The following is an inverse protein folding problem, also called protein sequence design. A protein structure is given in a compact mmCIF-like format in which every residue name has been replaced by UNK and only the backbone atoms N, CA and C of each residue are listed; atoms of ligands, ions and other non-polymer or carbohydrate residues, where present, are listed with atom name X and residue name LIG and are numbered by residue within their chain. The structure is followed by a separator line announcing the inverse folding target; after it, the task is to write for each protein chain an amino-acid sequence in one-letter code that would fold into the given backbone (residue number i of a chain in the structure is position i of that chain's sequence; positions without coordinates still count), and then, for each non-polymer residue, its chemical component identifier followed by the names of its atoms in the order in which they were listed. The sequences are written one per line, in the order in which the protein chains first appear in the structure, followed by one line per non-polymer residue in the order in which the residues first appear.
data_IF_120998930319
#
_entry.id   IF_120998930319
#
_cell.length_a   1.000
_cell.length_b   1.000
_cell.length_c   1.000
_cell.angle_alpha   90.00
_cell.angle_beta   90.00
_cell.angle_gamma   90.00
#
_symmetry.space_group_name_H-M   'P 1'
#
loop_
_entity.id
_entity.type
_entity.pdbx_description
1 polymer ?
#
# COMPACT_ATOMS: atom_id res chain seq x y z
N UNK A 1 -3.40 -7.87 21.69
CA UNK A 1 -2.98 -7.28 20.83
C UNK A 1 -1.69 -7.77 20.79
N UNK A 2 -0.68 -7.96 19.81
CA UNK A 2 0.59 -8.28 19.72
C UNK A 2 1.59 -7.30 20.39
N UNK A 3 2.31 -7.28 21.71
CA UNK A 3 3.28 -6.89 22.32
C UNK A 3 4.56 -7.30 21.30
N UNK A 4 5.27 -5.84 21.20
CA UNK A 4 6.48 -6.09 20.02
C UNK A 4 7.58 -5.62 20.81
N UNK A 5 8.67 -6.39 21.37
CA UNK A 5 9.82 -5.88 21.99
C UNK A 5 10.71 -4.59 21.47
N UNK A 6 11.12 -3.95 22.77
CA UNK A 6 11.88 -2.43 22.48
C UNK A 6 12.16 -2.11 21.36
N UNK A 7 13.21 -2.72 20.08
CA UNK A 7 13.27 -2.30 19.26
C UNK A 7 12.10 -2.11 17.76
N UNK A 8 11.46 -3.12 17.93
CA UNK A 8 9.87 -2.76 17.42
C UNK A 8 9.00 -2.16 17.64
N UNK A 9 8.93 -1.64 18.67
CA UNK A 9 8.32 -0.26 19.03
C UNK A 9 8.40 0.73 18.74
N UNK A 10 9.87 0.90 19.05
CA UNK A 10 11.15 2.16 18.06
C UNK A 10 9.96 2.70 16.65
N UNK A 11 10.83 1.58 16.00
CA UNK A 11 10.35 1.26 14.48
C UNK A 11 9.04 1.85 14.39
N UNK A 12 7.94 1.17 15.14
CA UNK A 12 6.76 1.57 14.98
C UNK A 12 6.27 2.36 15.41
N UNK A 13 6.93 3.50 16.29
CA UNK A 13 6.60 4.82 16.74
C UNK A 13 7.02 5.58 15.05
N UNK A 14 8.39 5.36 14.68
CA UNK A 14 8.31 6.23 13.58
C UNK A 14 7.52 5.96 12.13
N UNK A 15 6.98 4.59 12.11
CA UNK A 15 5.89 4.66 11.25
C UNK A 15 4.52 5.61 11.62
N UNK A 16 4.05 5.28 12.85
CA UNK A 16 3.11 5.76 13.26
C UNK A 16 3.22 7.77 13.24
N UNK A 17 4.14 8.23 13.48
CA UNK A 17 4.19 9.49 13.24
C UNK A 17 3.93 9.77 11.93
N UNK A 18 5.30 9.37 10.92
CA UNK A 18 4.48 10.01 9.12
C UNK A 18 3.29 9.28 9.09
N UNK A 19 2.85 8.12 9.33
CA UNK A 19 1.51 7.95 9.29
C UNK A 19 0.60 8.82 9.64
N UNK A 20 0.61 9.30 10.80
CA UNK A 20 -0.52 10.01 11.32
C UNK A 20 -0.53 11.14 10.76
N UNK A 21 0.48 12.01 10.10
CA UNK A 21 0.94 13.45 9.48
C UNK A 21 0.50 13.67 8.07
N UNK A 22 0.37 11.89 7.58
CA UNK A 22 0.10 12.04 6.43
C UNK A 22 -1.79 11.77 6.29
N UNK A 23 -2.52 11.07 7.23
CA UNK A 23 -3.80 10.83 7.83
C UNK A 23 -4.02 12.36 7.73
N UNK A 24 -3.10 13.46 8.48
CA UNK A 24 -3.70 14.88 8.75
C UNK A 24 -3.44 15.77 8.25
N UNK A 25 -2.65 15.94 7.18
CA UNK A 25 -2.34 16.13 5.81
C UNK A 25 -3.20 16.90 4.42
N UNK A 26 -3.74 15.03 4.77
CA UNK A 26 -4.74 14.46 3.77
C UNK A 26 -6.40 14.42 4.03
N UNK A 27 -6.56 14.36 5.30
CA UNK A 27 -7.94 14.43 5.68
C UNK A 27 -8.34 12.60 5.31
N UNK A 28 -7.71 11.87 5.21
CA UNK A 28 -7.82 9.95 5.18
C UNK A 28 -8.17 9.83 5.83
N UNK A 29 -8.81 9.94 6.66
CA UNK A 29 -9.49 8.61 8.21
C UNK A 29 -10.46 9.63 8.22
N UNK A 30 -12.09 9.65 8.20
CA UNK A 30 -13.04 10.58 8.87
C UNK A 30 -13.50 10.11 10.33
N UNK A 31 -13.97 10.58 10.46
CA UNK A 31 -15.05 10.33 11.94
C UNK A 31 -15.90 8.72 11.30
N UNK A 32 -15.71 7.79 12.09
CA UNK A 32 -16.97 6.87 12.00
C UNK A 32 -16.69 6.06 10.50
N UNK A 33 -15.25 5.86 10.02
CA UNK A 33 -14.63 5.41 8.96
C UNK A 33 -15.07 3.42 9.13
N UNK A 34 -14.86 2.86 7.97
CA UNK A 34 -14.67 1.49 8.30
C UNK A 34 -13.75 1.44 7.03
N UNK A 35 -12.18 1.33 7.13
CA UNK A 35 -11.26 0.83 6.49
C UNK A 35 -10.75 -0.68 6.06
N UNK A 36 -10.89 -0.79 5.05
CA UNK A 36 -10.64 -2.00 4.83
C UNK A 36 -9.05 -1.71 3.95
N UNK A 37 -7.78 -2.73 4.45
CA UNK A 37 -6.92 -2.70 4.27
C UNK A 37 -6.05 -3.64 3.64
N UNK A 38 -6.06 -3.49 2.26
CA UNK A 38 -5.80 -4.79 1.54
C UNK A 38 -4.37 -5.33 1.65
N UNK A 39 -4.36 -6.50 1.98
CA UNK A 39 -3.00 -7.18 2.40
C UNK A 39 -2.80 -7.79 1.39
N UNK A 40 -1.70 -7.66 1.07
CA UNK A 40 -1.15 -8.52 -0.18
C UNK A 40 -0.21 -9.66 0.24
N UNK A 41 0.21 -9.77 1.66
CA UNK A 41 0.77 -10.72 1.56
C UNK A 41 2.42 -10.07 2.23
N UNK A 42 2.82 -8.88 1.92
CA UNK A 42 4.00 -8.36 1.67
C UNK A 42 4.27 -7.62 2.78
N UNK A 43 5.44 -7.12 3.27
CA UNK A 43 6.23 -6.29 3.99
C UNK A 43 5.21 -5.05 4.70
N UNK A 44 5.12 -4.28 3.14
CA UNK A 44 4.46 -3.40 3.32
C UNK A 44 2.93 -2.79 3.56
N UNK A 45 2.30 -3.69 2.87
CA UNK A 45 0.75 -3.99 3.59
C UNK A 45 0.33 -4.55 4.70
N UNK A 46 1.27 -5.49 5.84
CA UNK A 46 1.41 -5.92 6.78
C UNK A 46 1.76 -5.10 7.68
N UNK A 47 2.75 -4.16 7.71
CA UNK A 47 3.45 -3.15 8.35
C UNK A 47 2.37 -2.04 8.07
N UNK A 48 1.37 -1.92 7.13
CA UNK A 48 0.45 -0.74 7.15
C UNK A 48 -0.61 -0.93 7.93
N UNK A 49 -0.92 -2.40 7.73
CA UNK A 49 -2.36 -2.94 9.06
C UNK A 49 -1.37 -2.26 10.50
N UNK A 50 -0.68 -3.16 10.64
CA UNK A 50 -0.23 -2.70 12.20
C UNK A 50 -0.21 -1.39 12.80
N UNK A 51 0.03 -0.61 12.09
CA UNK A 51 0.07 0.81 11.87
C UNK A 51 -1.10 1.56 11.85
N UNK A 52 -1.84 1.57 11.56
CA UNK A 52 -3.34 1.32 11.46
C UNK A 52 -3.90 1.26 12.26
N UNK A 53 -3.75 -0.42 13.24
CA UNK A 53 -4.48 -1.14 14.09
C UNK A 53 -3.53 -0.64 15.47
N UNK A 54 -2.59 0.35 15.53
CA UNK A 54 -1.96 1.21 16.30
C UNK A 54 -2.53 2.40 16.49
N UNK A 55 -2.73 3.14 15.36
CA UNK A 55 -3.05 4.33 15.34
C UNK A 55 -4.27 4.29 15.67
N UNK A 56 -5.49 3.84 15.33
CA UNK A 56 -6.96 3.85 15.59
C UNK A 56 -7.31 3.63 17.34
N UNK A 57 -6.19 3.64 18.35
CA UNK A 57 -5.99 3.34 19.88
C UNK A 57 -6.07 4.83 19.91
N UNK A 58 -5.65 5.81 19.63
CA UNK A 58 -5.05 7.22 20.64
C UNK A 58 -5.58 8.06 19.60
N UNK A 59 -5.62 7.56 18.05
CA UNK A 59 -6.43 8.86 16.96
C UNK A 59 -7.76 9.25 17.28
N UNK A 60 -7.50 11.08 16.82
CA UNK A 60 -9.34 11.66 17.92
C UNK A 60 -10.27 11.21 17.07
N UNK A 61 -10.29 10.51 15.46
CA UNK A 61 -11.15 9.85 15.17
C UNK A 61 -11.49 8.60 15.24
N UNK A 62 -12.38 8.39 15.32
CA UNK A 62 -12.91 6.96 15.64
C UNK A 62 -13.13 6.19 13.94
N UNK A 63 -12.48 4.98 14.16
CA UNK A 63 -12.66 4.22 12.48
C UNK A 63 -12.48 3.00 13.09
N UNK A 64 -13.04 1.86 12.18
CA UNK A 64 -12.57 0.35 12.29
C UNK A 64 -11.99 0.02 11.31
N UNK A 65 -11.24 -1.45 11.45
CA UNK A 65 -10.38 -2.00 10.02
C UNK A 65 -11.37 -3.33 10.06
N UNK A 66 -10.99 -3.68 8.91
CA UNK A 66 -11.30 -4.51 7.87
C UNK A 66 -10.18 -4.79 7.12
N UNK A 67 -9.55 -6.23 7.71
CA UNK A 67 -8.32 -6.49 6.68
C UNK A 67 -8.72 -7.43 5.37
N UNK A 68 -8.44 -7.47 4.04
CA UNK A 68 -8.52 -8.54 3.14
C UNK A 68 -7.44 -8.83 1.87
N UNK A 69 -7.44 -9.83 2.12
CA UNK A 69 -6.23 -10.41 0.99
C UNK A 69 -6.95 -11.27 -0.54
N UNK A 70 -6.83 -10.58 -1.13
CA UNK A 70 -7.35 -11.25 -2.60
C UNK A 70 -6.73 -12.29 -3.25
N UNK A 71 -6.59 -13.28 -2.93
CA UNK A 71 -5.89 -14.77 -3.18
C UNK A 71 -6.03 -14.68 -5.04
N UNK A 72 -4.83 -14.74 -5.27
CA UNK A 72 -4.68 -14.86 -7.08
C UNK A 72 -5.08 -16.44 -8.05
N UNK A 73 -5.01 -16.79 -6.88
CA UNK A 73 -5.52 -18.51 -7.34
C UNK A 73 -4.60 -19.74 -7.49
N UNK A 74 -2.94 -19.28 -7.53
CA UNK A 74 -1.83 -19.81 -7.32
C UNK A 74 -2.14 -21.20 -6.51
N UNK A 75 -1.60 -22.40 -6.66
CA UNK A 75 -1.34 -23.22 -5.84
C UNK A 75 -0.82 -23.22 -5.12
N UNK A 76 -1.37 -24.20 -3.43
CA UNK A 76 -0.17 -24.44 -1.91
C UNK A 76 0.15 -22.90 -2.00
N UNK A 77 -1.06 -21.37 -1.76
CA UNK A 77 -0.98 -20.62 -1.03
C UNK A 77 -1.64 -20.75 0.58
N UNK A 78 -0.69 -20.46 1.43
CA UNK A 78 -1.46 -20.54 3.01
C UNK A 78 -1.19 -19.09 3.31
N UNK A 79 -2.21 -18.75 4.38
CA UNK A 79 -2.39 -17.63 4.79
C UNK A 79 -2.89 -17.79 6.09
N UNK A 80 -2.41 -18.81 6.58
CA UNK A 80 -2.41 -18.94 8.19
C UNK A 80 -1.90 -18.26 8.89
N UNK A 81 -0.50 -17.86 8.34
CA UNK A 81 0.19 -16.80 9.14
C UNK A 81 0.06 -15.63 9.24
N UNK A 82 -0.67 -15.20 8.67
CA UNK A 82 -1.42 -13.94 7.93
C UNK A 82 -2.80 -13.67 8.83
N UNK A 83 -3.48 -14.67 8.83
CA UNK A 83 -4.53 -15.03 9.73
C UNK A 83 -4.32 -14.69 11.23
N UNK A 84 -3.42 -15.56 12.04
CA UNK A 84 -3.13 -15.42 13.33
C UNK A 84 -2.31 -14.08 13.67
N UNK A 85 -1.41 -13.47 12.40
CA UNK A 85 -1.04 -12.01 13.09
C UNK A 85 -2.37 -11.16 12.84
N UNK A 86 -3.29 -10.91 12.17
CA UNK A 86 -4.50 -10.02 12.08
C UNK A 86 -5.38 -10.53 12.99
N UNK A 87 -5.46 -12.12 13.50
CA UNK A 87 -6.31 -12.03 15.09
C UNK A 87 -5.26 -11.62 16.49
N UNK A 88 -3.71 -11.38 16.05
CA UNK A 88 -2.84 -11.08 17.19
C UNK A 88 -3.31 -8.97 17.36
N UNK A 89 -3.47 -8.75 16.04
CA UNK A 89 -3.48 -6.89 16.01
C UNK A 89 -5.25 -6.71 16.49
N UNK A 90 -6.18 -7.90 16.82
CA UNK A 90 -8.18 -7.55 16.64
C UNK A 90 -8.03 -7.02 15.64
N UNK A 91 -7.59 -7.22 14.24
CA UNK A 91 -8.47 -6.67 13.01
C UNK A 91 -9.17 -8.04 12.30
N UNK A 92 -10.47 -8.18 12.32
CA UNK A 92 -10.84 -9.23 11.22
C UNK A 92 -10.43 -9.34 10.39
N UNK A 93 -10.08 -10.56 9.72
CA UNK A 93 -9.61 -10.85 8.46
C UNK A 93 -10.34 -11.88 7.21
N UNK A 94 -10.04 -11.44 6.25
CA UNK A 94 -11.02 -12.10 4.92
C UNK A 94 -10.06 -12.33 3.64
N UNK A 95 -10.06 -13.36 3.71
CA UNK A 95 -9.31 -14.42 2.28
C UNK A 95 -10.91 -14.20 1.30
N UNK A 96 -10.21 -13.83 -0.02
CA UNK A 96 -11.23 -13.88 -1.21
C UNK A 96 -10.75 -14.51 -2.10
N UNK A 97 -10.90 -15.72 -2.38
CA UNK A 97 -10.89 -16.75 -3.68
C UNK A 97 -10.95 -15.88 -5.20
N UNK A 98 -9.59 -16.16 -5.87
CA UNK A 98 -10.36 -15.31 -7.65
C UNK A 98 -9.67 -16.04 -8.54
N UNK A 99 -9.85 -16.19 -9.65
CA UNK A 99 -9.31 -16.73 -10.38
C UNK A 99 -7.88 -16.29 -11.54
N UNK A 100 -7.50 -15.14 -10.97
CA UNK A 100 -6.99 -13.99 -11.38
C UNK A 100 -5.59 -14.40 -12.04
N UNK A 101 -4.72 -15.27 -11.53
CA UNK A 101 -3.82 -15.98 -12.20
C UNK A 101 -4.19 -16.94 -13.38
N UNK A 102 -5.63 -17.52 -13.26
CA UNK A 102 -5.65 -18.10 -14.41
C UNK A 102 -6.37 -17.18 -16.01
N UNK A 103 -7.23 -16.14 -14.97
CA UNK A 103 -7.42 -15.28 -16.28
C UNK A 103 -5.99 -14.25 -16.87
N UNK A 104 -5.26 -14.05 -16.07
CA UNK A 104 -3.93 -13.69 -16.43
C UNK A 104 -3.21 -14.27 -17.26
N UNK A 105 -2.64 -15.57 -16.86
CA UNK A 105 -1.82 -16.20 -17.91
C UNK A 105 -1.71 -17.16 -18.37
N UNK A 106 -3.29 -17.87 -17.92
CA UNK A 106 -3.41 -19.05 -19.53
C UNK A 106 -4.25 -18.53 -20.51
N UNK A 107 -5.94 -17.49 -19.77
CA UNK A 107 -6.53 -17.22 -20.86
C UNK A 107 -6.47 -16.06 -21.65
N UNK A 108 -5.61 -15.04 -21.16
CA UNK A 108 -5.67 -13.52 -21.77
C UNK A 108 -3.95 -13.52 -22.35
N UNK A 109 -3.31 -14.54 -21.85
CA UNK A 109 -1.59 -14.61 -22.35
C UNK A 109 -1.24 -13.36 -22.42
N UNK A 110 -1.37 -12.25 -22.07
CA UNK A 110 -1.18 -10.64 -21.98
C UNK A 110 0.61 -10.33 -22.58
N UNK A 111 0.82 -9.12 -22.88
CA UNK A 111 2.63 -9.25 -23.11
C UNK A 111 3.03 -8.41 -21.91
N UNK A 112 1.87 -7.44 -21.19
CA UNK A 112 1.92 -6.93 -19.57
C UNK A 112 1.39 -7.31 -18.67
N UNK A 113 1.52 -8.94 -18.58
CA UNK A 113 0.26 -9.00 -17.18
C UNK A 113 0.21 -8.73 -15.58
N UNK A 114 1.44 -8.39 -15.47
CA UNK A 114 1.43 -7.23 -14.31
C UNK A 114 0.33 -5.92 -14.13
N UNK A 115 0.31 -5.39 -15.52
CA UNK A 115 -0.85 -4.73 -15.34
C UNK A 115 -1.87 -4.90 -15.34
N UNK A 116 -2.62 -6.02 -15.67
CA UNK A 116 -3.48 -6.62 -15.92
C UNK A 116 -3.86 -7.31 -14.56
N UNK A 117 -2.85 -7.66 -13.69
CA UNK A 117 -3.03 -8.87 -12.58
C UNK A 117 -3.32 -7.49 -11.54
N UNK A 118 -3.09 -6.29 -11.54
CA UNK A 118 -2.97 -5.67 -10.59
C UNK A 118 -4.04 -4.55 -10.89
N UNK A 119 -4.75 -4.30 -11.81
CA UNK A 119 -6.17 -3.82 -12.29
C UNK A 119 -7.24 -4.54 -11.67
N UNK A 120 -7.07 -6.35 -11.92
CA UNK A 120 -8.02 -7.03 -11.68
C UNK A 120 -8.33 -6.98 -9.97
N UNK A 121 -6.89 -7.23 -9.03
CA UNK A 121 -6.59 -7.04 -7.81
C UNK A 121 -7.33 -5.81 -6.86
N UNK A 122 -6.96 -4.75 -7.82
CA UNK A 122 -7.31 -3.88 -7.26
C UNK A 122 -9.24 -3.63 -7.48
N UNK A 123 -9.71 -4.12 -8.23
CA UNK A 123 -11.26 -4.13 -8.59
C UNK A 123 -11.76 -5.02 -7.52
N UNK A 124 -11.44 -6.50 -7.77
CA UNK A 124 -11.89 -7.47 -6.29
C UNK A 124 -11.61 -6.94 -5.09
N UNK A 125 -10.32 -6.07 -4.40
CA UNK A 125 -10.18 -5.46 -3.46
C UNK A 125 -11.79 -4.54 -3.36
N UNK A 126 -11.83 -3.61 -3.79
CA UNK A 126 -12.66 -2.38 -4.04
C UNK A 126 -14.14 -3.01 -3.43
N UNK A 127 -14.66 -3.97 -4.98
CA UNK A 127 -15.70 -4.64 -4.55
C UNK A 127 -15.95 -5.14 -3.27
N UNK A 128 -15.37 -5.96 -3.06
CA UNK A 128 -15.34 -6.79 -1.88
C UNK A 128 -15.38 -5.21 -0.29
N UNK A 129 -14.14 -4.93 -0.51
CA UNK A 129 -14.62 -4.16 0.58
C UNK A 129 -15.95 -3.15 0.88
N UNK A 130 -16.67 -2.47 -0.32
CA UNK A 130 -18.28 -2.16 -0.80
C UNK A 130 -19.21 -3.51 0.01
N UNK A 131 -19.30 -4.50 0.25
CA UNK A 131 -19.70 -5.48 0.47
C UNK A 131 -19.94 -6.06 1.59
N UNK A 132 -18.38 -5.64 2.35
CA UNK A 132 -18.25 -5.62 3.92
C UNK A 132 -18.88 -4.16 4.80
N UNK A 133 -19.22 -3.32 3.91
CA UNK A 133 -19.71 -2.35 4.31
C UNK A 133 -18.40 -1.35 4.85
N UNK A 134 -17.53 -1.54 4.25
CA UNK A 134 -16.15 -0.49 3.80
C UNK A 134 -16.12 0.72 3.29
N UNK A 135 -16.30 1.92 3.65
CA UNK A 135 -16.28 2.92 2.94
C UNK A 135 -14.85 3.65 2.18
N UNK A 136 -13.56 3.37 3.23
CA UNK A 136 -12.23 3.60 2.81
C UNK A 136 -11.75 1.90 2.39
N UNK A 137 -10.50 2.21 1.45
CA UNK A 137 -9.92 1.13 1.09
C UNK A 137 -8.59 1.77 0.98
N UNK A 138 -7.47 0.88 2.06
CA UNK A 138 -6.21 1.47 2.65
C UNK A 138 -5.03 0.85 1.74
N UNK A 139 -4.40 1.57 1.36
CA UNK A 139 -3.14 0.89 0.29
C UNK A 139 -2.13 1.08 1.16
N UNK A 140 -0.63 0.05 0.58
CA UNK A 140 0.28 0.47 1.33
C UNK A 140 1.30 0.88 0.36
N UNK A 141 1.58 1.56 -0.40
CA UNK A 141 1.93 3.15 -1.17
C UNK A 141 3.19 3.50 -0.55
N UNK A 142 3.73 3.54 -0.83
CA UNK A 142 5.20 4.92 0.62
C UNK A 142 5.82 5.45 -0.58
N UNK A 143 6.18 6.62 0.17
CA UNK A 143 7.30 7.31 -0.52
C UNK A 143 8.15 7.14 -1.73
N UNK A 144 8.88 5.72 -1.96
CA UNK A 144 9.53 5.71 -2.21
C UNK A 144 8.32 4.84 -3.98
N UNK A 145 7.01 4.12 -3.60
CA UNK A 145 6.42 4.18 -5.09
C UNK A 145 5.97 5.61 -5.88
N UNK A 146 6.02 6.82 -4.71
CA UNK A 146 5.57 8.35 -5.17
C UNK A 146 6.08 8.50 -6.27
N UNK A 147 7.55 8.14 -5.67
CA UNK A 147 8.89 8.97 -6.71
C UNK A 147 8.88 8.04 -7.94
N UNK A 148 9.36 6.56 -7.64
CA UNK A 148 9.22 5.95 -8.75
C UNK A 148 7.98 5.80 -9.56
N UNK A 149 6.70 6.06 -9.26
CA UNK A 149 5.77 6.42 -10.44
C UNK A 149 5.97 7.47 -11.12
N UNK A 150 6.18 8.74 -10.64
CA UNK A 150 6.41 9.94 -10.99
C UNK A 150 7.53 9.60 -12.13
N UNK A 151 8.90 9.02 -12.08
CA UNK A 151 9.53 8.60 -12.85
C UNK A 151 9.30 7.94 -14.08
N UNK A 152 8.53 6.57 -13.98
CA UNK A 152 7.90 5.71 -14.37
C UNK A 152 7.04 6.60 -15.68
N UNK A 153 6.27 7.36 -15.00
CA UNK A 153 5.03 7.96 -15.91
C UNK A 153 6.15 9.33 -17.00
N UNK A 154 7.34 10.23 -16.49
CA UNK A 154 7.75 11.08 -16.66
C UNK A 154 8.60 10.29 -18.23
N UNK A 155 9.11 9.40 -17.94
CA UNK A 155 10.04 8.40 -18.60
C UNK A 155 9.08 7.88 -20.08
N UNK A 156 8.57 7.38 -19.57
CA UNK A 156 7.49 5.98 -20.47
C UNK A 156 6.25 6.69 -20.98
N UNK A 157 6.04 7.30 -20.09
CA UNK A 157 4.16 8.08 -20.69
C UNK A 157 4.72 9.04 -21.15
N UNK A 158 5.66 10.34 -20.68
CA UNK A 158 5.66 11.68 -21.67
C UNK A 158 5.10 12.57 -20.38
N UNK A 159 4.30 12.32 -19.67
CA UNK A 159 3.74 12.89 -18.29
C UNK A 159 4.25 13.00 -17.50
N UNK A 160 4.09 14.29 -16.59
CA UNK A 160 4.37 14.05 -14.75
C UNK A 160 2.94 13.66 -14.23
N UNK A 161 3.09 12.65 -13.58
CA UNK A 161 1.73 11.71 -13.09
C UNK A 161 2.54 10.72 -11.86
N UNK A 162 1.45 10.85 -10.69
CA UNK A 162 1.35 10.44 -9.55
C UNK A 162 -0.09 10.24 -9.05
N UNK A 163 -0.14 8.65 -7.90
CA UNK A 163 -1.71 8.75 -7.71
C UNK A 163 -1.91 9.53 -6.56
N UNK A 164 -2.96 9.92 -6.22
CA UNK A 164 -3.57 10.84 -5.46
C UNK A 164 -3.45 10.19 -4.01
N UNK A 165 -3.19 11.31 -3.26
CA UNK A 165 -3.25 10.60 -1.51
C UNK A 165 -4.40 10.10 -1.51
N UNK A 166 -5.40 10.45 -1.79
CA UNK A 166 -6.92 10.23 -1.89
C UNK A 166 -7.56 10.29 -3.05
N UNK A 167 -8.19 9.20 -3.19
CA UNK A 167 -9.03 8.84 -4.82
C UNK A 167 -10.46 8.23 -4.88
N UNK A 168 -11.58 8.98 -5.11
CA UNK A 168 -13.03 8.77 -4.88
C UNK A 168 -13.05 7.55 -6.07
N UNK A 169 -13.86 6.49 -5.99
CA UNK A 169 -13.78 5.36 -6.79
C UNK A 169 -15.97 5.35 -7.27
N UNK A 170 -16.07 6.43 -8.43
CA UNK A 170 -17.67 6.09 -8.31
C UNK A 170 -17.85 4.33 -8.24
N UNK A 171 -17.08 3.56 -9.15
CA UNK A 171 -17.93 2.42 -9.52
C UNK A 171 -18.24 1.28 -8.38
N UNK A 172 -17.14 1.95 -7.19
CA UNK A 172 -17.24 0.52 -6.43
C UNK A 172 -17.57 1.50 -4.78
N UNK A 173 -18.21 3.11 -5.04
CA UNK A 173 -18.37 3.91 -3.66
C UNK A 173 -17.68 3.70 -2.80
N UNK A 174 -16.32 3.62 -2.58
CA UNK A 174 -15.18 3.92 -1.44
C UNK A 174 -14.05 4.42 -2.12
N UNK A 175 -13.76 5.46 -0.81
CA UNK A 175 -12.05 5.92 -1.12
C UNK A 175 -10.94 5.44 -0.95
N UNK A 176 -10.39 5.62 -2.14
CA UNK A 176 -9.31 4.66 -1.60
C UNK A 176 -7.86 5.64 -1.21
N UNK A 177 -7.36 5.16 0.12
CA UNK A 177 -6.36 6.09 0.53
C UNK A 177 -4.89 5.57 0.86
N UNK A 178 -3.97 6.51 0.62
CA UNK A 178 -2.61 6.01 1.10
C UNK A 178 -1.87 6.35 2.15
N UNK A 179 -2.01 5.72 3.32
CA UNK A 179 -1.36 6.61 4.62
C UNK A 179 0.13 6.54 4.75
N UNK A 180 0.81 5.66 3.80
CA UNK A 180 2.41 5.84 3.86
C UNK A 180 2.84 6.09 2.79
N UNK A 181 2.69 7.43 2.37
CA UNK A 181 2.80 8.49 1.43
C UNK A 181 4.49 9.19 2.07
N UNK A 182 4.43 9.35 3.65
CA UNK A 182 5.40 9.81 3.90
C UNK A 182 6.57 9.01 4.40
N UNK A 183 6.20 7.44 4.53
CA UNK A 183 7.34 6.60 4.89
C UNK A 183 8.33 6.48 4.04
N UNK A 184 9.42 5.83 4.01
CA UNK A 184 9.97 5.38 3.54
C UNK A 184 10.23 4.09 3.38
N UNK A 185 10.20 3.73 2.24
CA UNK A 185 10.68 1.82 1.92
C UNK A 185 11.82 0.92 2.94
N UNK A 186 12.67 1.95 3.09
CA UNK A 186 13.32 1.67 4.50
C UNK A 186 13.29 1.48 5.71
N UNK A 187 12.21 2.62 6.29
CA UNK A 187 11.88 2.11 7.73
C UNK A 187 10.93 0.80 7.41
N UNK A 188 9.93 0.73 6.56
CA UNK A 188 8.66 -0.36 6.57
C UNK A 188 10.02 -1.94 7.01
N UNK A 189 11.20 -1.56 6.04
CA UNK A 189 12.01 -2.98 6.05
C UNK A 189 12.61 -3.15 7.19
N UNK A 190 13.00 -1.74 7.74
CA UNK A 190 13.45 -1.98 9.40
C UNK A 190 12.42 -2.74 10.38
N UNK A 191 11.09 -1.72 10.23
CA UNK A 191 10.04 -2.27 10.79
C UNK A 191 9.70 -3.87 10.77
N UNK A 192 9.69 -4.51 9.29
CA UNK A 192 9.19 -5.52 9.35
C UNK A 192 10.37 -7.04 9.74
N UNK A 193 11.73 -6.54 10.22
CA UNK A 193 12.84 -7.37 10.39
C UNK A 193 12.45 -7.31 11.57
N UNK A 194 12.36 -6.16 12.56
CA UNK A 194 12.67 -6.20 13.65
C UNK A 194 11.30 -6.91 14.72
N UNK A 195 10.31 -7.03 13.77
CA UNK A 195 8.93 -7.68 14.32
C UNK A 195 8.76 -8.84 13.61
N UNK A 196 9.32 -9.19 13.21
CA UNK A 196 9.20 -11.04 12.12
C UNK A 196 7.78 -10.78 11.41
N UNK A 197 7.62 -10.04 10.94
CA UNK A 197 6.33 -9.53 10.01
C UNK A 197 5.81 -11.20 9.14
N UNK A 198 4.87 -11.56 9.07
CA UNK A 198 5.30 -13.15 8.42
C UNK A 198 4.71 -13.06 6.88
N UNK A 199 5.91 -12.15 6.20
CA UNK A 199 5.55 -11.78 5.19
C UNK A 199 5.31 -13.28 3.72
N UNK A 200 4.57 -13.34 3.39
CA UNK A 200 4.04 -14.54 2.45
C UNK A 200 4.87 -14.95 1.28
N UNK A 201 5.63 -15.76 0.63
CA UNK A 201 6.23 -16.12 -0.83
C UNK A 201 5.33 -16.04 -1.35
N UNK A 202 5.52 -14.72 -2.64
CA UNK A 202 4.85 -14.96 -3.72
C UNK A 202 5.19 -15.82 -4.58
N UNK A 203 3.94 -16.69 -5.73
CA UNK A 203 4.48 -17.30 -6.50
C UNK A 203 4.68 -17.11 -7.92
N UNK A 204 4.17 -15.91 -7.90
CA UNK A 204 3.94 -15.27 -8.99
C UNK A 204 5.40 -15.20 -10.28
N UNK A 205 5.31 -15.79 -11.17
CA UNK A 205 6.53 -16.01 -11.95
C UNK A 205 7.29 -14.48 -12.66
N UNK A 206 6.26 -13.42 -12.23
CA UNK A 206 6.81 -11.94 -12.75
C UNK A 206 7.39 -11.06 -11.47
N UNK A 207 7.67 -12.13 -10.58
CA UNK A 207 7.78 -11.17 -9.49
C UNK A 207 9.46 -10.94 -9.53
N UNK A 208 9.41 -9.18 -9.25
CA UNK A 208 10.66 -8.33 -9.25
C UNK A 208 11.08 -8.06 -10.49
N UNK A 209 10.59 -8.38 -11.56
CA UNK A 209 10.79 -8.32 -13.10
C UNK A 209 10.14 -6.67 -13.74
N UNK A 210 10.93 -6.13 -14.34
CA UNK A 210 10.22 -4.70 -15.19
C UNK A 210 10.84 -3.53 -14.69
N UNK A 211 10.50 -2.43 -15.56
CA UNK A 211 10.77 -1.17 -15.50
C UNK A 211 10.81 -0.80 -14.34
N UNK A 212 10.41 -0.70 -13.20
CA UNK A 212 10.12 -0.38 -11.84
C UNK A 212 11.54 -1.03 -10.91
N UNK A 213 12.08 -2.20 -11.71
CA UNK A 213 13.55 -2.41 -10.94
C UNK A 213 14.32 -1.56 -11.66
N UNK A 214 14.19 -1.04 -12.82
CA UNK A 214 15.36 0.37 -13.80
C UNK A 214 15.30 1.30 -13.06
N UNK A 215 13.77 1.62 -12.64
CA UNK A 215 13.77 3.16 -12.01
C UNK A 215 14.51 2.74 -10.44
N UNK A 216 14.82 2.34 -9.64
CA UNK A 216 15.17 1.91 -8.09
C UNK A 216 16.72 2.17 -8.68
N UNK A 217 17.06 1.49 -9.71
CA UNK A 217 18.43 1.03 -9.93
C UNK A 217 19.15 2.71 -10.56
N UNK A 218 18.41 3.43 -11.08
CA UNK A 218 18.76 4.90 -11.65
C UNK A 218 18.28 5.88 -10.30
N UNK A 219 17.38 5.92 -9.48
CA UNK A 219 17.72 6.76 -8.45
C UNK A 219 18.74 6.34 -7.54
N UNK A 220 19.12 5.23 -7.36
CA UNK A 220 20.09 4.59 -6.45
C UNK A 220 21.52 5.40 -6.65
N UNK A 221 21.54 4.88 -8.25
CA UNK A 221 22.61 5.54 -9.02
C UNK A 221 22.93 7.42 -8.88
N UNK A 222 21.91 8.02 -9.22
CA UNK A 222 21.93 9.30 -8.83
C UNK A 222 22.09 9.77 -7.53
N UNK A 223 21.49 8.94 -6.94
CA UNK A 223 21.66 9.65 -4.91
C UNK A 223 23.07 9.42 -4.73
N UNK A 224 24.05 8.69 -5.44
CA UNK A 224 25.62 8.90 -4.59
C UNK A 224 25.78 10.15 -5.04
N UNK A 225 25.50 11.08 -6.17
CA UNK A 225 26.06 12.47 -5.85
C UNK A 225 25.00 13.10 -5.78
N UNK A 226 23.65 13.42 -5.53
CA UNK A 226 22.68 14.30 -5.15
C UNK A 226 22.35 13.98 -3.76
N UNK A 227 22.28 13.82 -3.00
CA UNK A 227 21.58 13.38 -1.48
C UNK A 227 20.13 13.81 -1.44
N UNK A 228 19.50 15.02 -1.61
CA UNK A 228 18.49 15.42 -1.93
C UNK A 228 17.78 15.08 -3.00
N UNK A 229 17.99 14.26 -3.82
CA UNK A 229 17.11 13.63 -5.25
C UNK A 229 15.83 13.44 -4.68
N UNK A 230 15.65 12.40 -3.66
CA UNK A 230 14.33 11.86 -3.22
C UNK A 230 13.74 12.98 -2.54
N UNK A 231 14.11 13.73 -1.63
CA UNK A 231 13.25 14.54 -1.70
C UNK A 231 12.81 15.90 -2.39
N UNK A 232 13.63 15.99 -3.54
CA UNK A 232 13.07 16.46 -4.26
C UNK A 232 12.31 16.16 -5.02
N UNK A 233 12.41 15.02 -5.70
CA UNK A 233 11.10 14.54 -6.46
C UNK A 233 9.82 14.32 -6.20
N UNK A 234 9.78 13.72 -4.74
CA UNK A 234 8.81 13.85 -3.75
C UNK A 234 7.87 15.22 -3.57
N UNK A 235 8.80 16.51 -3.57
CA UNK A 235 8.36 17.70 -3.19
C UNK A 235 7.68 18.48 -4.30
N UNK A 236 8.05 17.92 -5.66
CA UNK A 236 7.99 18.41 -6.90
C UNK A 236 6.34 17.71 -7.09
N UNK A 237 6.21 16.65 -6.79
CA UNK A 237 5.09 15.50 -7.01
C UNK A 237 3.95 16.59 -6.12
N UNK A 238 4.20 16.80 -4.47
CA UNK A 238 3.24 17.32 -3.79
C UNK A 238 2.95 18.43 -4.22
N UNK A 239 3.93 19.36 -4.72
CA UNK A 239 3.60 21.01 -5.34
C UNK A 239 2.88 20.89 -6.39
N UNK A 240 2.87 20.08 -7.61
CA UNK A 240 2.46 20.01 -8.82
C UNK A 240 2.16 19.19 -9.29
N UNK A 241 1.42 17.85 -8.65
CA UNK A 241 0.05 17.31 -8.57
C UNK A 241 -1.04 17.49 -7.70
N UNK A 242 0.08 16.82 -6.49
CA UNK A 242 -1.53 17.13 -5.36
C UNK A 242 -1.98 18.38 -4.31
N UNK A 243 -0.99 19.03 -4.46
CA UNK A 243 -1.50 20.23 -3.49
C UNK A 243 -2.32 21.09 -5.03
N UNK A 244 -1.82 21.52 -6.16
CA UNK A 244 -2.95 22.08 -7.24
C UNK A 244 -4.04 21.28 -7.56
N UNK A 245 -4.26 19.73 -7.60
CA UNK A 245 -5.80 18.95 -7.30
C UNK A 245 -6.26 18.98 -6.55
N UNK A 246 -5.87 19.56 -4.77
CA UNK A 246 -6.83 19.98 -4.12
C UNK A 246 -6.93 21.42 -3.88
N UNK A 247 -6.52 22.50 -4.58
CA UNK A 247 -7.22 24.01 -4.93
C UNK A 247 -8.13 23.67 -5.96
N UNK A 248 -8.47 22.30 -7.15
CA UNK A 248 -9.17 22.61 -8.16
C UNK A 248 -10.79 21.85 -7.45
N UNK A 249 -10.81 21.10 -6.56
CA UNK A 249 -11.75 20.37 -5.98
C UNK A 249 -12.75 21.51 -5.25
#
# INVERSE_FOLDING_TARGET
MIEFEKAGKEKLRRLLSLTRKAVQDYDLIKDGDKVCVGVSGGKDSLALLTTLANLRRFYPKRFELQAVTISLGFEGMDFSAVRNYCEGLEVPYKVVESDIAEIVFDIRKEQNPCALCANLRRGALNDHAGRLGCNVVALGHHKDDVIETALLSLFYEGRFYCFSPDTWLERAQVRVIRPYLYVEESDIRQFAKAVDVPVLHNPCPMDRAGSRAEIKELIRNLEKDNKFLRSNIFGAVKRDIWDKEAQNR
#
